data_IF_228290743916
#
_entry.id   IF_228290743916
#
_cell.length_a   1.000
_cell.length_b   1.000
_cell.length_c   1.000
_cell.angle_alpha   90.00
_cell.angle_beta   90.00
_cell.angle_gamma   90.00
#
_symmetry.space_group_name_H-M   'P 1'
#
loop_
_entity.id
_entity.type
_entity.pdbx_description
1 polymer ?
#
# COMPACT_ATOMS: atom_id res chain seq x y z
N UNK A 1 39.79 -17.09 -64.15
CA UNK A 1 38.68 -18.30 -64.29
C UNK A 1 38.18 -18.15 -62.52
N UNK A 2 36.84 -17.48 -63.04
CA UNK A 2 35.15 -18.07 -62.04
C UNK A 2 35.54 -18.91 -61.20
N UNK A 3 35.50 -18.11 -59.76
CA UNK A 3 33.62 -17.82 -58.94
C UNK A 3 33.30 -17.88 -57.91
N UNK A 4 32.30 -17.28 -57.49
CA UNK A 4 31.65 -16.07 -56.59
C UNK A 4 31.55 -16.99 -55.19
N UNK A 5 31.58 -16.26 -54.32
CA UNK A 5 30.52 -16.68 -53.27
C UNK A 5 31.24 -15.61 -52.24
N UNK A 6 30.32 -14.37 -51.98
CA UNK A 6 28.79 -14.17 -51.61
C UNK A 6 28.86 -14.53 -50.00
N UNK A 7 28.52 -13.31 -49.04
CA UNK A 7 27.96 -12.59 -48.43
C UNK A 7 27.85 -13.49 -46.25
N UNK A 8 28.81 -12.57 -46.04
CA UNK A 8 28.14 -11.92 -44.17
C UNK A 8 28.77 -10.66 -44.17
N UNK A 9 27.54 -9.71 -44.12
CA UNK A 9 26.73 -9.38 -43.22
C UNK A 9 27.13 -8.57 -41.83
N UNK A 10 27.70 -7.86 -41.56
CA UNK A 10 27.79 -7.24 -40.93
C UNK A 10 27.57 -5.55 -40.81
N UNK A 11 26.38 -4.89 -40.77
CA UNK A 11 26.06 -3.75 -40.51
C UNK A 11 26.02 -2.97 -39.18
N UNK A 12 27.40 -2.67 -39.27
CA UNK A 12 27.92 -1.17 -38.22
C UNK A 12 26.92 -0.32 -37.91
N UNK A 13 25.96 -0.71 -36.91
CA UNK A 13 25.22 0.12 -36.23
C UNK A 13 25.33 0.28 -34.92
N UNK A 14 26.27 1.33 -34.71
CA UNK A 14 26.74 1.67 -33.08
C UNK A 14 25.07 2.40 -32.28
N UNK A 15 24.86 1.44 -31.27
CA UNK A 15 24.49 2.10 -30.33
C UNK A 15 24.70 2.14 -28.92
N UNK A 16 25.71 3.50 -28.44
CA UNK A 16 25.43 3.59 -26.98
C UNK A 16 24.68 3.64 -26.44
N UNK A 17 23.84 3.01 -25.51
CA UNK A 17 23.25 3.90 -24.84
C UNK A 17 22.80 3.38 -23.31
N UNK A 18 23.08 3.53 -22.30
CA UNK A 18 22.36 2.80 -21.44
C UNK A 18 22.95 1.87 -20.56
N UNK A 19 23.83 1.87 -19.04
CA UNK A 19 24.00 0.43 -17.84
C UNK A 19 22.62 0.32 -18.09
N UNK A 20 21.80 -0.93 -17.78
CA UNK A 20 20.91 -1.38 -17.15
C UNK A 20 20.97 -0.96 -16.05
N UNK A 21 20.53 0.10 -15.87
CA UNK A 21 19.64 0.72 -14.54
C UNK A 21 19.09 -0.38 -13.79
N UNK A 22 19.30 -0.27 -12.55
CA UNK A 22 18.20 -1.40 -11.74
C UNK A 22 16.89 -1.29 -11.90
N UNK A 23 16.09 -1.86 -13.23
CA UNK A 23 15.26 -2.06 -13.48
C UNK A 23 14.55 -2.57 -12.14
N UNK A 24 14.01 -2.25 -11.24
CA UNK A 24 13.32 -3.35 -10.47
C UNK A 24 12.01 -4.07 -10.94
N UNK A 25 12.14 -4.93 -11.03
CA UNK A 25 11.29 -6.45 -11.86
C UNK A 25 11.17 -6.64 -10.44
N UNK A 26 10.67 -6.29 -9.77
CA UNK A 26 9.47 -6.77 -8.40
C UNK A 26 8.30 -7.35 -8.96
N UNK A 27 8.56 -8.46 -9.95
CA UNK A 27 7.43 -9.42 -10.14
C UNK A 27 6.91 -9.45 -9.60
N UNK A 28 5.90 -9.52 -8.97
CA UNK A 28 4.75 -10.41 -9.58
C UNK A 28 4.82 -11.95 -8.51
N UNK A 29 5.10 -11.90 -7.58
CA UNK A 29 4.81 -12.57 -6.64
C UNK A 29 3.70 -12.24 -5.50
N UNK A 30 3.01 -13.08 -5.12
CA UNK A 30 1.95 -12.60 -4.09
C UNK A 30 2.60 -12.66 -2.94
N UNK A 31 3.39 -12.49 -2.74
CA UNK A 31 4.26 -12.20 -1.38
C UNK A 31 3.38 -10.52 -1.08
N UNK A 32 3.03 -11.17 0.01
CA UNK A 32 1.95 -10.10 1.01
C UNK A 32 3.19 -8.50 1.42
N UNK A 33 2.59 -7.91 1.26
CA UNK A 33 3.51 -6.51 1.19
C UNK A 33 3.29 -5.90 2.11
N UNK A 34 4.23 -5.74 3.16
CA UNK A 34 3.89 -4.93 4.60
C UNK A 34 3.02 -3.59 3.69
N UNK A 35 2.04 -3.47 4.61
CA UNK A 35 0.51 -2.68 4.36
C UNK A 35 -0.37 -3.26 4.32
N UNK A 36 -1.07 -2.36 3.60
CA UNK A 36 -2.99 -3.19 3.78
C UNK A 36 -3.06 -3.74 2.70
N UNK A 37 -3.17 -4.84 2.78
CA UNK A 37 -4.13 -5.82 1.91
C UNK A 37 -5.02 -6.05 1.10
N UNK A 38 -5.40 -6.19 0.32
CA UNK A 38 -6.50 -6.51 -1.11
C UNK A 38 -7.93 -7.00 0.21
N UNK A 39 -7.41 -7.68 0.71
CA UNK A 39 -8.10 -8.26 1.52
C UNK A 39 -8.70 -7.90 3.14
N UNK A 40 -8.31 -6.75 3.61
CA UNK A 40 -8.67 -5.38 3.97
C UNK A 40 -7.71 -5.93 5.79
N UNK A 41 -6.56 -6.92 5.67
CA UNK A 41 -5.70 -6.62 6.27
C UNK A 41 -4.66 -6.24 6.59
N UNK A 42 -4.16 -6.03 7.34
CA UNK A 42 -2.58 -5.39 7.33
C UNK A 42 -1.20 -5.98 7.92
N UNK A 43 -0.02 -6.00 6.99
CA UNK A 43 0.98 -6.43 7.34
C UNK A 43 1.68 -5.60 7.80
N UNK A 44 2.63 -5.92 8.90
CA UNK A 44 3.50 -5.23 9.67
C UNK A 44 4.74 -5.13 8.78
N UNK A 45 5.28 -3.95 8.32
CA UNK A 45 6.20 -4.20 7.69
C UNK A 45 8.12 -4.37 8.56
N UNK A 46 9.28 -4.44 7.71
CA UNK A 46 9.94 -5.14 8.40
C UNK A 46 10.60 -3.92 9.08
N UNK A 47 10.95 -2.57 9.00
CA UNK A 47 10.46 -1.37 10.20
C UNK A 47 9.91 -1.65 11.24
N UNK A 48 8.88 -1.94 11.32
CA UNK A 48 7.87 -2.26 12.54
C UNK A 48 7.94 -3.12 13.23
N UNK A 49 8.39 -4.60 12.87
CA UNK A 49 9.06 -5.69 13.39
C UNK A 49 10.58 -5.44 14.12
N UNK A 50 11.04 -4.60 13.45
CA UNK A 50 12.34 -3.91 14.27
C UNK A 50 12.08 -3.13 15.56
N UNK A 51 10.88 -2.06 15.96
CA UNK A 51 10.45 -2.03 16.72
C UNK A 51 10.57 -2.52 18.47
N UNK A 52 10.89 -1.56 19.21
CA UNK A 52 10.61 -2.09 20.50
C UNK A 52 9.28 -2.43 20.86
N UNK A 53 8.93 -3.17 22.08
CA UNK A 53 7.78 -3.04 22.56
C UNK A 53 7.35 -1.97 22.96
N UNK A 54 7.91 -1.13 23.23
CA UNK A 54 7.51 0.43 23.89
C UNK A 54 7.09 1.11 23.02
N UNK A 55 7.67 0.65 21.70
CA UNK A 55 7.34 2.04 20.67
C UNK A 55 6.21 1.14 19.72
N UNK A 56 5.86 -0.23 19.77
CA UNK A 56 4.60 -0.60 19.36
C UNK A 56 3.56 0.07 20.30
N UNK A 57 3.47 -0.30 21.66
CA UNK A 57 2.57 0.14 22.31
C UNK A 57 2.24 1.50 22.27
N UNK A 58 3.34 2.69 21.85
CA UNK A 58 3.07 3.80 21.78
C UNK A 58 1.96 3.83 20.32
N UNK A 59 2.66 3.21 19.59
CA UNK A 59 1.63 3.43 17.77
C UNK A 59 0.20 2.67 18.15
N UNK A 60 0.08 1.75 18.63
CA UNK A 60 -0.67 0.90 19.05
C UNK A 60 -1.97 2.21 19.55
N UNK A 61 -1.67 3.04 20.64
CA UNK A 61 -2.62 4.00 21.68
C UNK A 61 -2.97 5.26 20.48
N UNK A 62 -1.66 5.54 19.42
CA UNK A 62 -1.75 6.44 18.92
C UNK A 62 -3.07 6.38 17.43
N UNK A 63 -3.39 5.06 17.31
CA UNK A 63 -3.93 4.06 16.30
C UNK A 63 -5.04 4.62 17.62
N UNK A 64 -5.65 3.76 18.16
CA UNK A 64 -6.28 4.05 18.81
C UNK A 64 -7.50 4.97 19.54
N UNK A 65 -6.60 6.19 19.47
CA UNK A 65 -6.69 7.73 19.33
C UNK A 65 -7.46 7.97 18.31
N UNK A 66 -6.73 7.81 17.18
CA UNK A 66 -7.15 8.04 16.07
C UNK A 66 -8.56 7.48 15.93
N UNK A 67 -8.60 6.19 15.90
CA UNK A 67 -10.48 5.26 16.35
C UNK A 67 -11.32 5.74 16.72
N UNK A 68 -10.58 6.15 18.04
CA UNK A 68 -11.73 6.85 18.86
C UNK A 68 -12.25 8.38 18.17
N UNK A 69 -11.94 9.41 17.36
CA UNK A 69 -12.25 10.05 16.82
C UNK A 69 -13.06 9.92 15.60
N UNK A 70 -12.96 8.80 15.35
CA UNK A 70 -13.43 8.53 14.01
C UNK A 70 -15.16 9.10 13.80
N UNK A 71 -15.97 8.93 14.63
CA UNK A 71 -17.75 9.48 14.69
C UNK A 71 -17.79 10.60 14.50
N UNK A 72 -16.47 11.58 14.98
CA UNK A 72 -17.00 13.33 15.37
C UNK A 72 -16.20 13.81 13.72
N UNK A 73 -15.57 12.85 13.02
CA UNK A 73 -14.97 12.79 11.65
C UNK A 73 -15.49 12.19 10.46
N UNK A 74 -16.45 11.52 10.78
CA UNK A 74 -17.81 10.75 9.97
C UNK A 74 -18.83 11.59 9.84
N UNK A 75 -19.20 12.29 11.07
CA UNK A 75 -20.29 13.16 10.56
C UNK A 75 -20.22 14.78 10.27
N UNK A 76 -19.09 14.63 10.56
CA UNK A 76 -18.24 16.25 9.67
C UNK A 76 -18.26 15.55 7.95
N UNK A 77 -17.73 14.77 7.39
CA UNK A 77 -17.71 14.00 6.09
C UNK A 77 -18.80 14.30 5.38
N UNK A 78 -19.97 13.56 6.56
CA UNK A 78 -21.49 13.44 6.04
C UNK A 78 -22.41 14.73 5.77
N UNK A 79 -21.76 15.69 6.47
CA UNK A 79 -22.19 17.05 6.58
C UNK A 79 -21.72 18.24 5.34
N UNK A 80 -20.30 17.22 4.94
CA UNK A 80 -19.59 18.03 4.18
C UNK A 80 -19.58 17.74 2.61
N UNK A 81 -19.73 18.75 1.75
CA UNK A 81 -20.17 18.50 0.33
C UNK A 81 -18.74 17.84 -0.31
N UNK A 82 -19.62 16.06 -1.21
CA UNK A 82 -18.15 15.87 -2.05
C UNK A 82 -17.04 16.73 -2.49
N UNK A 83 -15.32 16.99 -2.08
CA UNK A 83 -14.81 17.58 -2.80
C UNK A 83 -14.20 16.95 -4.11
N UNK A 84 -15.02 15.40 -4.34
CA UNK A 84 -14.03 14.68 -5.82
C UNK A 84 -15.34 14.43 -6.21
N UNK A 85 -15.25 14.25 -7.82
CA UNK A 85 -16.18 13.13 -8.09
C UNK A 85 -16.71 11.69 -7.65
N UNK A 86 -15.20 11.30 -7.38
CA UNK A 86 -14.82 9.51 -6.51
C UNK A 86 -15.92 9.67 -5.63
N UNK A 87 -15.90 10.68 -4.63
CA UNK A 87 -16.34 10.61 -3.64
C UNK A 87 -18.06 11.08 -3.74
N UNK A 88 -18.88 11.56 -4.67
CA UNK A 88 -19.80 11.63 -5.27
C UNK A 88 -20.15 10.46 -5.74
N UNK A 89 -19.62 9.50 -6.33
CA UNK A 89 -20.04 8.46 -7.06
C UNK A 89 -19.92 7.32 -5.68
N UNK A 90 -18.92 7.48 -5.01
CA UNK A 90 -19.11 6.47 -3.87
C UNK A 90 -20.05 6.41 -2.88
N UNK A 91 -20.33 7.52 -2.58
CA UNK A 91 -21.89 7.98 -1.90
C UNK A 91 -23.15 7.41 -2.77
N UNK A 92 -23.17 7.99 -3.72
CA UNK A 92 -24.52 7.51 -5.01
C UNK A 92 -24.02 6.07 -4.95
N UNK A 93 -23.09 5.24 -4.85
CA UNK A 93 -23.83 3.59 -5.14
C UNK A 93 -23.27 2.90 -3.93
N UNK A 94 -22.51 3.46 -2.58
CA UNK A 94 -21.81 2.99 -1.72
C UNK A 94 -23.02 2.32 -0.39
N UNK A 95 -24.13 2.67 -0.32
CA UNK A 95 -25.11 2.83 0.63
C UNK A 95 -24.80 3.90 1.85
N UNK A 96 -25.44 3.20 2.97
CA UNK A 96 -25.07 4.09 4.16
C UNK A 96 -23.47 3.98 4.92
N UNK A 97 -22.86 4.86 4.51
CA UNK A 97 -21.62 5.00 5.05
C UNK A 97 -20.26 4.85 3.53
N UNK A 98 -21.32 4.18 2.50
CA UNK A 98 -20.18 3.85 1.51
C UNK A 98 -19.26 5.22 0.65
N UNK A 99 -18.26 4.88 0.36
CA UNK A 99 -17.65 6.35 -0.31
C UNK A 99 -17.71 7.56 0.61
N UNK A 100 -17.80 7.33 1.53
CA UNK A 100 -17.05 8.26 2.82
C UNK A 100 -15.66 7.86 3.17
N UNK A 101 -14.76 9.16 2.97
CA UNK A 101 -13.00 8.79 2.87
C UNK A 101 -12.73 8.03 4.36
N UNK A 102 -13.55 8.71 5.41
CA UNK A 102 -13.78 8.41 7.04
C UNK A 102 -14.00 7.13 7.26
N UNK A 103 -14.83 6.06 6.89
CA UNK A 103 -15.23 4.84 6.68
C UNK A 103 -13.98 4.31 6.20
N UNK A 104 -13.51 4.33 4.92
CA UNK A 104 -12.10 3.65 4.27
C UNK A 104 -11.10 3.71 5.33
N UNK A 105 -10.58 5.18 5.88
CA UNK A 105 -9.55 5.45 6.42
C UNK A 105 -9.80 5.08 7.93
N UNK A 106 -10.87 4.66 8.79
CA UNK A 106 -11.35 4.47 9.54
C UNK A 106 -11.00 2.34 9.66
N UNK A 107 -11.45 1.76 8.55
CA UNK A 107 -11.44 0.29 7.94
C UNK A 107 -10.08 0.43 8.26
N UNK A 108 -9.06 0.67 7.73
CA UNK A 108 -7.32 0.92 7.42
C UNK A 108 -6.79 1.29 8.81
N UNK A 109 -7.24 1.98 9.60
CA UNK A 109 -6.41 2.46 10.41
C UNK A 109 -6.64 1.00 11.86
N UNK A 110 -8.20 0.36 12.06
CA UNK A 110 -8.52 -0.76 12.78
C UNK A 110 -7.66 -2.10 12.29
N UNK A 111 -7.16 -1.73 10.85
CA UNK A 111 -6.49 -3.28 10.16
C UNK A 111 -4.89 -3.24 10.77
N UNK A 112 -4.69 -1.72 10.40
CA UNK A 112 -3.23 -1.75 11.05
C UNK A 112 -3.08 -1.74 12.58
N UNK A 113 -3.93 -1.13 13.46
CA UNK A 113 -4.27 -1.37 14.62
C UNK A 113 -4.27 -2.95 15.05
N UNK A 114 -5.15 -4.02 14.68
CA UNK A 114 -5.29 -5.37 14.77
C UNK A 114 -3.75 -5.73 14.07
N UNK A 115 -3.51 -5.77 13.02
CA UNK A 115 -2.02 -6.14 12.21
C UNK A 115 -0.96 -5.98 13.16
N UNK A 116 -0.79 -4.59 13.96
CA UNK A 116 0.46 -4.20 14.67
C UNK A 116 0.25 -4.43 16.12
N UNK A 117 -1.19 -4.73 16.75
CA UNK A 117 -1.41 -5.89 18.16
C UNK A 117 -0.87 -7.13 18.14
N UNK A 118 -1.31 -7.98 16.75
CA UNK A 118 -0.81 -9.43 16.56
C UNK A 118 0.54 -9.25 16.50
N UNK A 119 1.02 -8.51 15.94
CA UNK A 119 3.03 -8.45 16.14
C UNK A 119 3.54 -8.14 17.44
N UNK A 120 2.28 -7.33 18.23
CA UNK A 120 2.92 -7.37 20.24
C UNK A 120 3.00 -8.40 20.59
N UNK A 121 1.62 -9.40 20.32
CA UNK A 121 1.83 -10.50 20.57
C UNK A 121 2.35 -11.56 20.61
N UNK A 122 3.15 -11.38 19.11
CA UNK A 122 4.03 -12.64 18.46
C UNK A 122 5.39 -12.08 19.06
N UNK A 123 5.83 -11.03 19.84
CA UNK A 123 6.89 -10.72 19.97
C UNK A 123 6.35 -10.87 22.25
N UNK A 124 6.10 -11.11 22.73
CA UNK A 124 5.82 -11.42 24.06
C UNK A 124 6.15 -10.28 24.58
N UNK A 125 5.34 -8.66 24.05
CA UNK A 125 5.15 -7.65 24.91
C UNK A 125 4.36 -7.88 25.93
N UNK A 126 3.89 -8.99 26.28
CA UNK A 126 2.27 -8.90 27.12
C UNK A 126 2.56 -8.65 28.61
#
# INVERSE_FOLDING_TARGET
>A
MRFHRVRIGAVALGLAAGLPGCANVFSMSEAERAGHQSDGTYIPSVAEEQLACRQLRERIDALDSHIATFPERAAREEQSRPRTLGAAFGRMFGGDGGGLKAVEDHKKTTAERAGLAGLYARKDCI
#
